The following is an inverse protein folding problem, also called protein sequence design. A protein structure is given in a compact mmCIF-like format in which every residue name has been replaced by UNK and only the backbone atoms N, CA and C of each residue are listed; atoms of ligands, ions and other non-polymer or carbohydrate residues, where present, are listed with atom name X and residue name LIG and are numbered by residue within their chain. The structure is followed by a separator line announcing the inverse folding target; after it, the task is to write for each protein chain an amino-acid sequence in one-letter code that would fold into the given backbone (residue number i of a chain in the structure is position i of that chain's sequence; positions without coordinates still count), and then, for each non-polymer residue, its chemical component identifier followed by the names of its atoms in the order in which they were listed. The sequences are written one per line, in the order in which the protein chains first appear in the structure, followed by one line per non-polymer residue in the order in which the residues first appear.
data_IF_871786895525
#
_entry.id   IF_871786895525
#
_cell.length_a   1.000
_cell.length_b   1.000
_cell.length_c   1.000
_cell.angle_alpha   90.00
_cell.angle_beta   90.00
_cell.angle_gamma   90.00
#
_symmetry.space_group_name_H-M   'P 1'
#
loop_
_entity.id
_entity.type
_entity.pdbx_description
1 polymer ?
#
# COMPACT_ATOMS: atom_id res chain seq x y z
N UNK A 1 -9.61 -0.46 10.91
CA UNK A 1 -10.21 -1.50 10.23
C UNK A 1 -10.92 -1.03 8.78
N UNK A 2 -11.39 -1.44 7.64
CA UNK A 2 -11.96 -0.90 6.19
C UNK A 2 -12.60 -2.35 5.75
N UNK A 3 -13.99 -2.28 5.96
CA UNK A 3 -14.67 -2.94 5.15
C UNK A 3 -15.31 -2.79 3.93
N UNK A 4 -15.17 -3.96 2.85
CA UNK A 4 -15.25 -4.01 1.93
C UNK A 4 -16.76 -4.77 1.03
N UNK A 5 -16.98 -3.95 0.38
CA UNK A 5 -18.91 -4.25 0.27
C UNK A 5 -18.81 -3.94 -1.25
N UNK A 6 -19.64 -4.87 -2.13
CA UNK A 6 -19.99 -3.96 -3.61
C UNK A 6 -21.39 -2.87 -3.46
N UNK A 7 -21.39 -1.94 -3.88
CA UNK A 7 -22.46 -1.06 -4.00
C UNK A 7 -23.86 -1.12 -3.54
N UNK A 8 -24.52 -2.59 -4.20
CA UNK A 8 -25.44 -2.60 -4.03
C UNK A 8 -25.74 -3.80 -2.76
N UNK A 9 -24.64 -4.18 -2.43
CA UNK A 9 -24.79 -4.91 -0.87
C UNK A 9 -24.94 -4.47 0.19
N UNK A 10 -25.83 -4.66 1.46
CA UNK A 10 -25.81 -4.21 2.63
C UNK A 10 -25.11 -4.34 3.53
N UNK A 11 -24.40 -5.80 3.51
CA UNK A 11 -23.25 -6.17 4.12
C UNK A 11 -22.01 -6.61 3.61
N UNK A 12 -21.00 -6.14 4.45
CA UNK A 12 -19.59 -6.37 3.64
C UNK A 12 -19.58 -7.82 3.87
N UNK A 13 -18.75 -8.22 2.69
CA UNK A 13 -18.39 -9.89 2.64
C UNK A 13 -16.93 -10.23 3.05
N UNK A 14 -15.95 -8.56 3.04
CA UNK A 14 -14.58 -8.75 3.78
C UNK A 14 -14.44 -7.28 4.29
N UNK A 15 -13.46 -7.62 5.43
CA UNK A 15 -13.00 -6.45 5.89
C UNK A 15 -10.91 -6.33 5.94
N UNK A 16 -10.62 -5.27 5.85
CA UNK A 16 -9.14 -4.89 6.37
C UNK A 16 -8.77 -4.69 7.09
N UNK A 17 -8.02 -5.15 8.44
CA UNK A 17 -7.10 -4.33 9.57
C UNK A 17 -5.59 -4.29 8.73
N UNK A 18 -5.68 -3.20 9.45
CA UNK A 18 -4.17 -2.50 8.96
C UNK A 18 -3.35 -2.17 10.28
N UNK A 19 -2.50 -2.30 10.63
CA UNK A 19 -1.63 -2.24 11.55
C UNK A 19 0.43 -1.90 10.88
N UNK A 20 0.89 -1.44 11.71
CA UNK A 20 2.21 -0.97 11.38
C UNK A 20 2.87 -2.27 12.14
N UNK A 21 4.62 -2.70 11.37
CA UNK A 21 5.14 -3.31 11.60
C UNK A 21 6.66 -3.24 11.35
N UNK A 22 7.31 -3.17 12.10
CA UNK A 22 8.91 -3.25 11.81
C UNK A 22 9.50 -4.36 10.98
N UNK A 23 10.44 -3.77 10.00
CA UNK A 23 11.08 -5.25 9.05
C UNK A 23 11.75 -6.00 9.79
N UNK A 24 12.46 -5.52 11.15
CA UNK A 24 13.15 -6.27 11.57
C UNK A 24 12.50 -7.56 13.08
N UNK A 25 10.96 -7.31 12.82
CA UNK A 25 10.56 -8.32 13.51
C UNK A 25 10.58 -9.68 12.87
N UNK A 26 10.51 -8.95 11.30
CA UNK A 26 10.17 -10.26 10.58
C UNK A 26 11.90 -10.35 9.32
N UNK A 27 12.59 -10.12 9.70
CA UNK A 27 13.93 -9.87 8.88
C UNK A 27 14.73 -11.41 9.30
N UNK A 28 14.55 -11.91 10.00
CA UNK A 28 15.28 -13.57 10.36
C UNK A 28 14.43 -14.50 9.36
N UNK A 29 13.39 -13.97 8.91
CA UNK A 29 13.02 -15.16 7.56
C UNK A 29 13.42 -14.58 6.40
N UNK A 30 13.98 -13.42 6.01
CA UNK A 30 14.21 -12.96 4.70
C UNK A 30 15.08 -14.20 4.35
N UNK A 31 14.88 -13.91 2.59
CA UNK A 31 15.75 -15.23 1.90
C UNK A 31 14.99 -16.65 1.68
N UNK A 32 13.79 -16.90 3.18
CA UNK A 32 13.38 -18.15 2.73
C UNK A 32 12.45 -17.97 1.31
N UNK A 33 12.29 -19.33 1.51
CA UNK A 33 11.12 -19.68 0.44
C UNK A 33 9.39 -19.12 0.64
N UNK A 34 8.76 -18.32 0.03
CA UNK A 34 7.38 -17.65 0.18
C UNK A 34 6.58 -19.22 0.33
N UNK A 35 5.82 -19.00 1.44
CA UNK A 35 4.73 -20.02 1.45
C UNK A 35 5.21 -21.43 2.31
N UNK A 36 6.44 -21.12 2.39
CA UNK A 36 7.34 -22.03 2.95
C UNK A 36 8.51 -21.57 4.31
N UNK A 37 8.30 -20.50 5.13
CA UNK A 37 8.93 -20.04 5.99
C UNK A 37 9.41 -20.71 7.37
N UNK A 38 8.45 -21.81 7.49
CA UNK A 38 8.38 -22.82 8.54
C UNK A 38 6.98 -22.17 9.95
N UNK A 39 7.12 -23.15 10.53
CA UNK A 39 6.08 -22.74 11.73
C UNK A 39 5.96 -21.75 12.66
N UNK A 40 6.91 -21.31 13.05
CA UNK A 40 7.57 -19.84 13.85
C UNK A 40 7.48 -18.55 13.16
N UNK A 41 7.16 -18.86 11.80
CA UNK A 41 6.74 -17.59 10.91
C UNK A 41 5.18 -17.44 10.73
N UNK A 42 4.34 -18.46 10.48
CA UNK A 42 3.08 -18.86 10.70
C UNK A 42 2.96 -18.67 12.17
N UNK A 43 3.05 -19.14 13.05
CA UNK A 43 2.78 -18.74 14.47
C UNK A 43 2.81 -17.57 14.78
N UNK A 44 3.56 -16.80 14.23
CA UNK A 44 3.78 -15.46 14.86
C UNK A 44 3.00 -14.41 13.82
N UNK A 45 2.51 -14.55 13.03
CA UNK A 45 1.34 -14.07 11.94
C UNK A 45 -0.02 -14.21 12.38
N UNK A 46 0.04 -15.88 13.24
CA UNK A 46 -1.45 -16.35 13.34
C UNK A 46 -1.41 -15.03 14.61
N UNK A 47 -0.56 -14.81 16.20
CA UNK A 47 -0.61 -14.42 17.03
C UNK A 47 -0.99 -12.82 17.00
N UNK A 48 -0.14 -12.37 15.80
CA UNK A 48 -0.03 -11.01 15.66
C UNK A 48 -2.12 -10.55 14.88
N UNK A 49 -2.09 -11.45 14.01
CA UNK A 49 -3.51 -11.45 13.91
C UNK A 49 -5.02 -11.36 14.46
N UNK A 50 -4.86 -12.75 15.91
CA UNK A 50 -5.57 -12.55 16.29
C UNK A 50 -5.56 -11.53 17.67
N UNK A 51 -4.02 -11.15 18.18
CA UNK A 51 -4.85 -9.30 18.79
C UNK A 51 -5.06 -8.24 17.93
N UNK A 52 -4.82 -8.64 16.35
CA UNK A 52 -5.49 -7.66 15.86
C UNK A 52 -6.99 -7.74 15.87
N UNK A 53 -7.37 -9.06 15.44
CA UNK A 53 -8.99 -9.37 15.23
C UNK A 53 -9.66 -8.92 16.89
N UNK A 54 -9.13 -9.30 18.25
CA UNK A 54 -9.63 -9.13 19.23
C UNK A 54 -9.22 -7.53 19.70
N UNK A 55 -8.45 -7.11 19.18
CA UNK A 55 -8.99 -5.39 19.48
C UNK A 55 -9.89 -4.90 18.66
N UNK A 56 -10.25 -5.18 17.62
CA UNK A 56 -11.33 -4.56 16.58
C UNK A 56 -12.39 -5.47 17.62
N UNK A 57 -12.93 -6.38 17.63
CA UNK A 57 -13.64 -7.41 18.66
C UNK A 57 -14.10 -6.52 19.73
N UNK A 58 -13.33 -5.73 20.27
CA UNK A 58 -13.49 -4.82 21.49
C UNK A 58 -14.75 -3.49 21.17
N UNK A 59 -14.81 -3.18 19.90
CA UNK A 59 -15.54 -2.10 19.15
C UNK A 59 -16.63 -2.92 18.62
N UNK A 60 -16.48 -3.78 17.78
CA UNK A 60 -17.48 -4.76 17.05
C UNK A 60 -17.31 -6.40 17.42
N UNK A 61 -18.27 -6.44 19.27
CA UNK A 61 -18.28 -7.40 19.82
C UNK A 61 -18.80 -8.89 18.49
N UNK A 62 -19.33 -8.65 17.77
CA UNK A 62 -20.20 -9.31 17.12
C UNK A 62 -19.82 -9.86 15.64
N UNK A 63 -18.25 -9.07 15.41
CA UNK A 63 -17.60 -9.21 14.26
C UNK A 63 -16.41 -10.46 14.24
N UNK A 64 -16.63 -11.14 15.48
CA UNK A 64 -15.75 -12.42 15.79
C UNK A 64 -16.56 -13.97 15.76
N UNK A 65 -17.88 -13.64 15.61
CA UNK A 65 -18.80 -14.95 14.62
C UNK A 65 -18.92 -14.56 13.54
N UNK A 66 -18.47 -13.24 12.64
CA UNK A 66 -18.77 -13.53 11.37
C UNK A 66 -18.19 -13.58 10.75
N UNK A 67 -16.48 -13.89 11.09
CA UNK A 67 -14.94 -14.05 10.39
C UNK A 67 -15.36 -15.29 10.60
N UNK A 68 -15.39 -15.50 9.22
CA UNK A 68 -15.53 -17.62 8.13
C UNK A 68 -13.81 -17.80 8.36
N UNK A 69 -13.35 -16.62 7.66
CA UNK A 69 -11.06 -17.14 7.21
C UNK A 69 -10.74 -15.74 7.14
N UNK A 70 -9.47 -15.65 7.41
CA UNK A 70 -8.44 -14.58 7.23
C UNK A 70 -7.32 -14.64 6.54
N UNK A 71 -6.62 -13.86 5.59
CA UNK A 71 -5.02 -14.19 5.32
C UNK A 71 -4.30 -13.08 5.96
N UNK A 72 -3.00 -13.30 6.44
CA UNK A 72 -2.19 -12.16 6.71
C UNK A 72 -1.05 -11.64 5.94
N UNK A 73 -0.78 -10.53 5.97
CA UNK A 73 0.50 -10.39 5.08
C UNK A 73 1.28 -9.31 6.40
N UNK A 74 2.91 -9.59 5.88
CA UNK A 74 3.93 -8.85 6.88
C UNK A 74 4.48 -7.79 6.00
N UNK A 75 5.94 -7.22 6.42
CA UNK A 75 6.22 -6.42 6.10
C UNK A 75 7.29 -7.17 4.58
N UNK A 76 7.58 -8.68 5.29
CA UNK A 76 8.70 -9.57 4.33
C UNK A 76 7.44 -9.80 3.22
N UNK A 77 6.35 -10.21 3.16
CA UNK A 77 5.27 -10.06 2.03
C UNK A 77 5.88 -9.25 1.12
N UNK A 78 5.35 -8.05 1.29
CA UNK A 78 5.78 -6.70 0.40
C UNK A 78 7.22 -6.81 -0.38
N UNK A 79 8.23 -7.08 0.78
CA UNK A 79 9.39 -6.73 0.18
C UNK A 79 9.89 -8.21 -0.52
N UNK A 80 9.05 -9.31 -0.54
CA UNK A 80 9.16 -10.29 -1.64
C UNK A 80 8.38 -10.04 -2.89
N UNK A 81 7.20 -9.52 -2.68
CA UNK A 81 6.14 -9.70 -4.41
C UNK A 81 6.66 -7.80 -4.88
N UNK A 82 7.08 -6.95 -4.00
CA UNK A 82 7.45 -5.57 -4.91
C UNK A 82 8.38 -5.07 -5.09
N UNK A 83 9.49 -5.64 -4.42
CA UNK A 83 10.84 -5.43 -4.22
C UNK A 83 11.24 -4.22 -3.69
N UNK A 84 10.20 -3.74 -2.67
CA UNK A 84 10.76 -2.66 -1.81
C UNK A 84 11.48 -2.94 -0.32
N UNK A 85 12.27 -1.62 -0.74
CA UNK A 85 13.41 -1.38 0.69
C UNK A 85 12.51 -1.76 2.08
N UNK A 86 12.98 -2.88 2.64
CA UNK A 86 12.52 -3.22 4.04
C UNK A 86 10.93 -3.10 3.77
N UNK A 87 10.61 -3.63 3.11
CA UNK A 87 8.86 -4.26 2.73
C UNK A 87 8.04 -3.30 3.11
N UNK A 88 8.68 -1.77 2.29
CA UNK A 88 7.89 -0.65 2.66
C UNK A 88 6.63 -0.56 1.64
N UNK A 89 5.46 -0.40 2.14
CA UNK A 89 4.57 -0.50 1.65
C UNK A 89 3.90 0.56 0.71
N UNK A 90 4.48 2.01 1.02
CA UNK A 90 4.07 3.29 0.58
C UNK A 90 5.14 3.79 -0.09
N UNK A 91 6.23 3.07 0.28
CA UNK A 91 7.46 3.87 -0.80
C UNK A 91 8.80 4.47 0.08
N UNK A 92 9.23 5.50 -0.46
CA UNK A 92 10.29 6.38 0.28
C UNK A 92 9.63 6.63 1.30
N UNK A 93 10.07 7.15 2.43
CA UNK A 93 9.59 7.86 3.22
C UNK A 93 9.75 9.43 3.09
N UNK A 94 8.74 10.06 3.20
CA UNK A 94 8.73 11.78 2.95
C UNK A 94 8.87 12.58 4.12
N UNK A 95 10.04 13.09 4.86
CA UNK A 95 10.05 14.45 5.49
C UNK A 95 9.22 15.07 5.85
N UNK A 96 8.27 15.83 6.47
CA UNK A 96 7.76 16.49 6.08
C UNK A 96 8.04 18.21 6.85
N UNK A 97 9.53 18.00 7.43
CA UNK A 97 10.33 18.97 7.70
C UNK A 97 10.70 19.48 6.54
N UNK A 98 10.84 18.89 5.64
CA UNK A 98 11.92 18.78 4.57
C UNK A 98 11.10 19.44 3.25
N UNK A 99 9.72 19.77 3.50
CA UNK A 99 8.86 20.15 1.89
C UNK A 99 8.83 19.61 1.29
N UNK A 100 8.71 20.06 0.54
CA UNK A 100 8.85 20.04 -1.46
C UNK A 100 10.41 19.20 -1.51
N UNK A 101 10.84 19.74 -0.59
CA UNK A 101 12.52 19.12 -1.06
C UNK A 101 13.05 17.56 -0.70
N UNK A 102 11.72 17.20 0.25
CA UNK A 102 11.93 15.77 0.90
C UNK A 102 10.98 14.84 -0.36
N UNK A 103 10.59 15.33 -1.45
CA UNK A 103 9.95 14.56 -2.34
C UNK A 103 10.79 13.90 -3.92
N UNK A 104 10.83 13.14 -4.50
CA UNK A 104 11.74 12.91 -5.26
C UNK A 104 10.34 13.58 -6.35
N UNK A 105 11.37 14.32 -7.46
CA UNK A 105 10.95 14.77 -8.45
C UNK A 105 10.66 14.20 -9.50
N UNK A 106 10.23 14.18 -10.58
CA UNK A 106 9.54 13.80 -11.89
C UNK A 106 10.25 14.02 -12.63
N UNK A 107 11.13 15.49 -12.58
CA UNK A 107 12.03 15.70 -13.96
C UNK A 107 13.61 15.25 -13.36
N UNK A 108 14.58 14.45 -13.78
CA UNK A 108 15.69 13.79 -13.10
C UNK A 108 16.72 14.72 -13.81
N UNK A 109 17.81 14.84 -13.45
CA UNK A 109 19.22 15.79 -14.41
C UNK A 109 19.46 14.81 -15.38
N UNK A 110 18.94 13.65 -15.65
CA UNK A 110 19.61 13.48 -16.89
C UNK A 110 18.38 13.66 -18.23
N UNK A 111 18.89 14.01 -18.94
CA UNK A 111 17.63 14.42 -20.21
C UNK A 111 17.01 13.04 -20.94
N UNK A 112 15.77 13.76 -21.19
CA UNK A 112 14.84 12.38 -21.46
C UNK A 112 14.08 11.56 -20.20
N UNK A 113 15.31 11.82 -18.86
CA UNK A 113 14.51 10.86 -17.89
C UNK A 113 13.28 10.92 -16.95
N UNK A 114 12.20 10.64 -16.88
CA UNK A 114 11.46 11.28 -16.38
C UNK A 114 11.01 9.94 -15.19
N UNK A 115 10.43 10.25 -13.94
CA UNK A 115 10.48 9.39 -12.94
C UNK A 115 8.56 9.16 -12.61
N UNK A 116 8.16 8.46 -12.32
CA UNK A 116 6.54 8.15 -12.33
C UNK A 116 6.62 7.46 -11.04
N UNK A 117 5.26 6.80 -10.51
CA UNK A 117 4.80 6.01 -9.61
C UNK A 117 4.74 6.52 -7.99
N UNK A 118 4.54 5.58 -7.16
CA UNK A 118 4.41 5.87 -5.65
C UNK A 118 5.28 6.77 -5.01
N UNK A 119 6.47 6.30 -5.58
CA UNK A 119 7.68 7.14 -4.88
C UNK A 119 7.78 8.79 -5.15
N UNK A 120 7.12 9.39 -6.36
CA UNK A 120 7.20 10.67 -6.64
C UNK A 120 6.78 11.50 -5.66
N UNK A 121 5.36 11.63 -6.51
CA UNK A 121 4.11 12.67 -5.87
C UNK A 121 3.55 12.22 -4.90
N UNK A 122 2.83 11.22 -4.81
CA UNK A 122 2.33 10.77 -3.56
C UNK A 122 1.58 8.87 -3.65
N UNK A 123 1.50 8.33 -3.08
CA UNK A 123 1.17 7.31 -2.96
C UNK A 123 -0.12 6.62 -3.16
N UNK A 124 -0.29 5.42 -3.23
CA UNK A 124 -2.11 4.62 -3.04
C UNK A 124 -2.60 4.89 -4.96
N UNK A 125 -4.03 4.73 -4.98
CA UNK A 125 -4.46 4.52 -6.25
C UNK A 125 -4.53 6.17 -6.78
N UNK A 126 -5.22 6.73 -6.30
CA UNK A 126 -5.49 8.51 -6.20
C UNK A 126 -3.97 9.18 -6.42
N UNK A 127 -3.04 8.48 -5.45
CA UNK A 127 -2.20 9.30 -5.29
C UNK A 127 -0.80 8.94 -6.75
N UNK A 128 -1.46 7.80 -7.39
CA UNK A 128 -0.30 7.84 -8.72
C UNK A 128 -1.50 8.42 -9.74
N UNK A 129 -2.17 8.22 -9.86
CA UNK A 129 -3.32 8.37 -11.25
C UNK A 129 -2.73 10.15 -11.03
N UNK A 130 -2.93 11.02 -9.98
CA UNK A 130 -2.54 12.18 -9.78
C UNK A 130 -0.77 12.79 -10.41
N UNK A 131 -0.24 11.53 -9.89
CA UNK A 131 1.61 11.83 -10.44
C UNK A 131 1.80 11.36 -11.15
N UNK A 132 1.04 10.80 -12.47
CA UNK A 132 1.20 10.51 -14.13
C UNK A 132 0.74 11.48 -14.57
N UNK A 133 -0.55 12.35 -14.40
CA UNK A 133 -0.74 13.40 -14.80
C UNK A 133 0.27 14.67 -14.55
N UNK A 134 0.74 14.95 -13.41
CA UNK A 134 2.21 15.86 -13.17
C UNK A 134 3.25 15.69 -13.94
N UNK A 135 3.79 14.20 -14.10
CA UNK A 135 4.94 13.72 -14.64
C UNK A 135 4.45 13.53 -16.19
N UNK A 136 3.31 13.66 -16.26
CA UNK A 136 3.22 13.87 -18.30
C UNK A 136 3.40 15.21 -19.05
N UNK A 137 2.77 16.45 -17.39
CA UNK A 137 2.63 17.41 -17.87
C UNK A 137 3.89 18.32 -17.98
N UNK A 138 5.05 17.15 -17.76
CA UNK A 138 6.56 17.71 -17.75
C UNK A 138 6.85 17.56 -19.49
N UNK A 139 6.01 17.02 -20.23
CA UNK A 139 6.18 17.03 -21.55
C UNK A 139 5.03 17.47 -22.40
N UNK A 140 3.66 17.58 -22.11
CA UNK A 140 2.33 18.25 -22.55
C UNK A 140 2.38 19.24 -21.35
N UNK A 141 1.20 20.40 -22.23
CA UNK A 141 0.59 21.27 -21.23
C UNK A 141 -0.76 20.57 -20.51
N UNK A 142 -0.67 20.72 -19.60
CA UNK A 142 -1.68 20.23 -18.30
C UNK A 142 -2.84 20.69 -18.89
N UNK A 143 -3.50 21.21 -19.35
CA UNK A 143 -4.73 21.74 -20.00
C UNK A 143 -4.50 21.30 -21.38
N UNK A 144 -4.02 20.16 -22.39
CA UNK A 144 -4.31 19.61 -23.32
C UNK A 144 -4.46 18.12 -22.42
N UNK A 145 -3.96 17.37 -21.24
CA UNK A 145 -3.83 16.57 -20.97
C UNK A 145 -5.37 15.91 -20.04
N UNK A 146 -5.79 17.53 -19.61
CA UNK A 146 -7.16 17.19 -18.93
C UNK A 146 -8.43 17.17 -19.95
N UNK A 147 -8.21 17.91 -20.99
CA UNK A 147 -9.12 17.62 -22.37
C UNK A 147 -9.17 16.93 -22.72
N UNK A 148 -7.88 15.97 -22.98
CA UNK A 148 -7.67 14.49 -23.72
C UNK A 148 -8.74 13.67 -22.40
N UNK A 149 -7.88 13.45 -21.53
CA UNK A 149 -8.80 12.06 -20.23
C UNK A 149 -10.47 12.74 -20.45
N UNK A 150 -10.88 14.09 -20.16
CA UNK A 150 -12.61 14.34 -20.40
C UNK A 150 -13.21 13.68 -21.47
N UNK A 151 -12.23 14.12 -22.86
CA UNK A 151 -12.89 13.88 -24.26
C UNK A 151 -13.07 12.14 -24.79
N UNK A 152 -12.27 11.58 -23.80
CA UNK A 152 -12.04 9.89 -23.60
C UNK A 152 -13.23 9.63 -22.74
N UNK A 153 -13.29 10.08 -22.17
CA UNK A 153 -14.72 9.71 -20.71
C UNK A 153 -16.46 9.98 -21.36
N UNK A 154 -16.31 10.54 -22.35
CA UNK A 154 -17.77 11.36 -23.39
C UNK A 154 -17.89 9.98 -24.43
#
# INVERSE_FOLDING_TARGET
MHFCNAPEQRWAEGGVILSYMQFDEVERWKGTTIGHRGEAYEQMKHERAERLIDAVCREFPHLREAIADYETSTPLTYYDYTGTERGAMYGIARDFHLGPAGRVQHRTKIPNLLLAGQNTNSHGILGVLVGTIVACSELLTSESIIKDIISANE
#
